data_IF_802131318213
#
_entry.id   IF_802131318213
#
_cell.length_a   1.000
_cell.length_b   1.000
_cell.length_c   1.000
_cell.angle_alpha   90.00
_cell.angle_beta   90.00
_cell.angle_gamma   90.00
#
_symmetry.space_group_name_H-M   'P 1'
#
loop_
_entity.id
_entity.type
_entity.pdbx_description
1 polymer ?
#
# COMPACT_ATOMS: atom_id res chain seq x y z
N UNK A 1 17.88 0.14 -2.54
CA UNK A 1 17.31 -1.40 -1.93
C UNK A 1 16.71 -2.19 -2.82
N UNK A 2 17.61 -2.85 -3.42
CA UNK A 2 17.06 -3.84 -4.59
C UNK A 2 15.96 -4.61 -4.51
N UNK A 3 15.25 -4.69 -4.37
CA UNK A 3 13.69 -5.46 -3.93
C UNK A 3 13.15 -6.06 -4.94
N UNK A 4 11.99 -6.78 -5.46
CA UNK A 4 10.91 -7.20 -6.36
C UNK A 4 9.89 -6.21 -5.21
N UNK A 5 9.87 -6.18 -4.25
CA UNK A 5 8.39 -6.12 -3.48
C UNK A 5 8.98 -5.53 -1.88
N UNK A 6 7.95 -4.45 -1.50
CA UNK A 6 8.20 -4.55 -0.27
C UNK A 6 6.69 -4.65 0.74
N UNK A 7 6.74 -5.34 1.76
CA UNK A 7 5.51 -5.45 2.47
C UNK A 7 4.87 -4.49 3.39
N UNK A 8 3.93 -3.65 3.48
CA UNK A 8 3.47 -2.86 4.45
C UNK A 8 2.70 -3.69 5.47
N UNK A 9 2.36 -3.06 6.54
CA UNK A 9 1.27 -3.74 7.78
C UNK A 9 0.39 -2.67 7.60
N UNK A 10 -0.82 -3.13 6.77
CA UNK A 10 -1.82 -2.31 6.47
C UNK A 10 -2.60 -2.27 7.08
N UNK A 11 -3.68 -1.60 7.50
CA UNK A 11 -5.07 -1.94 7.64
C UNK A 11 -6.42 -2.27 6.88
N UNK A 12 -7.52 -3.08 7.50
CA UNK A 12 -8.37 -3.65 6.22
C UNK A 12 -8.90 -2.78 5.11
N UNK A 13 -8.69 -1.66 5.11
CA UNK A 13 -9.11 -0.65 4.30
C UNK A 13 -8.20 -0.12 3.21
N UNK A 14 -6.81 -0.33 3.48
CA UNK A 14 -6.04 -0.34 2.81
C UNK A 14 -5.57 1.06 2.68
N UNK A 15 -5.91 1.96 3.40
CA UNK A 15 -5.89 3.15 3.57
C UNK A 15 -4.01 3.57 4.26
N UNK A 16 -3.10 4.12 3.38
CA UNK A 16 -2.06 4.26 3.70
C UNK A 16 -1.81 5.86 4.52
N UNK A 17 -1.89 6.08 5.39
CA UNK A 17 -2.10 6.95 6.85
C UNK A 17 -0.62 7.61 6.81
N UNK A 18 0.03 7.04 8.33
CA UNK A 18 1.19 7.56 8.31
C UNK A 18 2.02 6.14 8.59
N UNK A 19 3.25 6.88 9.35
CA UNK A 19 4.30 5.93 9.40
C UNK A 19 4.64 5.36 8.08
N UNK A 20 5.02 3.91 7.96
CA UNK A 20 5.64 3.42 6.90
C UNK A 20 4.78 3.55 6.04
N UNK A 21 3.45 3.10 5.62
CA UNK A 21 2.33 3.47 4.82
C UNK A 21 2.53 4.77 4.38
N UNK A 22 2.69 6.03 4.98
CA UNK A 22 2.53 7.25 4.76
C UNK A 22 4.43 7.56 4.05
N UNK A 23 4.97 7.04 4.24
CA UNK A 23 6.50 7.24 3.71
C UNK A 23 6.37 6.47 2.30
N UNK A 24 5.57 5.34 2.01
CA UNK A 24 5.15 4.83 1.03
C UNK A 24 4.98 5.65 0.09
N UNK A 25 3.16 5.81 0.51
CA UNK A 25 2.77 7.13 -0.48
C UNK A 25 3.61 7.69 -0.77
N UNK A 26 4.09 9.04 0.07
CA UNK A 26 4.83 10.19 0.24
C UNK A 26 5.79 9.71 -1.14
N UNK A 27 6.53 8.13 -1.04
CA UNK A 27 7.43 8.18 -2.24
C UNK A 27 7.12 7.91 -3.30
N UNK A 28 5.93 6.56 -3.58
CA UNK A 28 5.59 6.30 -4.44
C UNK A 28 4.07 6.56 -4.95
N UNK A 29 4.03 7.98 -4.76
CA UNK A 29 2.69 8.94 -4.93
C UNK A 29 1.63 8.25 -4.23
N UNK A 30 0.39 9.03 -5.63
CA UNK A 30 -1.11 9.10 -4.96
C UNK A 30 -1.78 7.22 -5.50
N UNK A 31 -1.48 7.48 -6.38
CA UNK A 31 -1.61 6.04 -7.59
C UNK A 31 -1.36 5.08 -6.63
N UNK A 32 -0.74 4.62 -5.92
CA UNK A 32 -0.80 3.45 -4.74
C UNK A 32 -1.62 3.58 -3.85
N UNK A 33 -2.72 5.10 -3.51
CA UNK A 33 -4.05 4.48 -2.60
C UNK A 33 -5.18 4.33 -3.85
N UNK A 34 -5.03 5.58 -4.97
CA UNK A 34 -5.91 4.71 -5.84
C UNK A 34 -6.05 2.93 -6.43
N UNK A 35 -4.75 2.73 -6.39
CA UNK A 35 -5.18 1.12 -6.68
C UNK A 35 -5.47 0.76 -5.11
N UNK A 36 -4.99 0.55 -3.92
CA UNK A 36 -5.68 0.18 -3.11
C UNK A 36 -7.49 0.55 -2.54
N UNK A 37 -8.07 1.73 -3.08
CA UNK A 37 -9.04 1.83 -3.11
C UNK A 37 -9.86 1.02 -3.97
N UNK A 38 -9.20 0.36 -5.31
CA UNK A 38 -10.08 -0.26 -6.02
C UNK A 38 -10.01 -1.77 -5.58
N UNK A 39 -8.69 -2.04 -4.99
CA UNK A 39 -8.39 -2.89 -4.43
C UNK A 39 -9.46 -3.96 -2.84
N UNK A 40 -9.48 -2.88 -1.92
CA UNK A 40 -9.54 -3.17 -0.88
C UNK A 40 -11.47 -2.96 -0.89
N UNK A 41 -12.08 -2.87 0.57
CA UNK A 41 -11.02 -3.67 1.89
C UNK A 41 -10.68 -5.44 1.62
N UNK A 42 -9.44 -5.84 2.36
CA UNK A 42 -9.65 -7.12 2.89
C UNK A 42 -9.45 -7.53 4.23
N UNK A 43 -9.54 -8.66 4.20
CA UNK A 43 -9.50 -9.38 5.88
C UNK A 43 -8.49 -9.24 6.71
N UNK A 44 -8.33 -9.66 7.86
CA UNK A 44 -7.38 -10.08 8.65
C UNK A 44 -6.88 -11.38 8.12
N UNK A 45 -5.05 -11.48 7.75
CA UNK A 45 -4.45 -12.40 6.92
C UNK A 45 -4.37 -12.74 5.59
N UNK A 46 -5.42 -11.78 5.30
CA UNK A 46 -4.87 -11.00 3.65
C UNK A 46 -4.09 -10.28 3.54
N UNK A 47 -3.69 -10.70 2.20
CA UNK A 47 -2.73 -9.41 1.30
C UNK A 47 -3.26 -8.59 0.25
N UNK A 48 -3.00 -7.86 -0.12
CA UNK A 48 -2.96 -7.06 -1.83
C UNK A 48 -1.62 -6.58 -2.09
N UNK A 49 -1.80 -7.19 -3.47
CA UNK A 49 -0.80 -6.16 -4.66
C UNK A 49 -1.17 -5.38 -4.97
N UNK A 50 -0.23 -4.13 -5.38
CA UNK A 50 0.12 -2.75 -6.24
C UNK A 50 1.36 -2.79 -6.54
N UNK A 51 1.10 -1.56 -7.84
CA UNK A 51 2.18 -1.62 -8.33
C UNK A 51 3.04 -0.73 -7.31
N UNK A 52 4.54 -0.34 -7.45
CA UNK A 52 5.28 0.84 -7.10
C UNK A 52 4.70 1.98 -6.38
N UNK A 53 3.84 2.71 -7.74
CA UNK A 53 3.63 3.89 -7.93
C UNK A 53 4.82 4.75 -8.55
N UNK A 54 4.69 6.14 -8.99
CA UNK A 54 5.91 6.39 -9.51
C UNK A 54 7.20 6.96 -8.91
#
# INVERSE_FOLDING_TARGET
MDTDAIVNAANAQLILGAGVAGAIRSKGGPSIQEECNRIGPIQVGQAAITGAGR
#
